data_IF_904465168313
#
_entry.id   IF_904465168313
#
_cell.length_a   1.000
_cell.length_b   1.000
_cell.length_c   1.000
_cell.angle_alpha   90.00
_cell.angle_beta   90.00
_cell.angle_gamma   90.00
#
_symmetry.space_group_name_H-M   'P 1'
#
loop_
_entity.id
_entity.type
_entity.pdbx_description
1 polymer ?
#
# COMPACT_ATOMS: atom_id res chain seq x y z
N UNK A 1 4.75 3.68 -14.31
CA UNK A 1 5.37 4.34 -12.95
C UNK A 1 5.72 3.67 -12.62
N UNK A 2 6.94 3.77 -11.97
CA UNK A 2 7.76 3.38 -10.76
C UNK A 2 6.62 2.88 -9.76
N UNK A 3 5.29 3.84 -9.00
CA UNK A 3 4.45 3.07 -8.13
C UNK A 3 3.77 1.79 -9.00
N UNK A 4 3.63 1.61 -9.75
CA UNK A 4 2.80 0.11 -10.66
C UNK A 4 3.83 -1.10 -10.13
N UNK A 5 5.02 -0.29 -10.63
CA UNK A 5 5.86 -1.85 -10.82
C UNK A 5 6.70 -1.79 -8.99
N UNK A 6 6.52 -0.93 -8.30
CA UNK A 6 7.45 -1.26 -6.75
C UNK A 6 6.55 -1.14 -6.09
N UNK A 7 5.80 0.37 -5.54
CA UNK A 7 4.89 0.42 -4.61
C UNK A 7 4.37 -0.64 -4.50
N UNK A 8 3.08 -0.64 -5.41
CA UNK A 8 1.66 -0.84 -4.85
C UNK A 8 2.00 -2.38 -4.77
N UNK A 9 2.97 -3.48 -5.83
CA UNK A 9 3.68 -4.39 -5.76
C UNK A 9 3.73 -5.09 -4.36
N UNK A 10 5.04 -4.22 -4.06
CA UNK A 10 5.78 -4.26 -2.17
C UNK A 10 4.28 -3.63 -1.39
N UNK A 11 4.08 -3.08 -1.58
CA UNK A 11 2.71 -3.19 -0.55
C UNK A 11 1.98 -4.37 -0.21
N UNK A 12 1.77 -4.76 -1.52
CA UNK A 12 0.64 -6.28 -1.40
C UNK A 12 1.36 -7.22 -0.93
N UNK A 13 2.35 -7.28 -1.55
CA UNK A 13 3.82 -8.47 -1.33
C UNK A 13 3.56 -8.70 0.17
N UNK A 14 4.09 -7.66 0.93
CA UNK A 14 4.27 -7.54 2.55
C UNK A 14 2.78 -7.93 3.12
N UNK A 15 1.75 -7.51 2.78
CA UNK A 15 0.19 -7.92 2.95
C UNK A 15 0.01 -9.69 2.67
N UNK A 16 0.57 -10.09 1.98
CA UNK A 16 0.23 -12.00 1.46
C UNK A 16 1.51 -12.33 2.20
N UNK A 17 2.75 -12.27 1.72
CA UNK A 17 3.81 -13.04 2.51
C UNK A 17 4.20 -13.15 3.46
N UNK A 18 3.87 -11.89 4.23
CA UNK A 18 4.28 -11.88 5.95
C UNK A 18 3.14 -12.43 6.60
N UNK A 19 3.73 -14.04 7.56
CA UNK A 19 2.48 -14.10 8.09
C UNK A 19 1.41 -13.31 9.06
N UNK A 20 1.99 -12.67 9.47
CA UNK A 20 0.92 -11.45 10.63
C UNK A 20 0.14 -10.82 9.95
N UNK A 21 0.55 -10.33 9.17
CA UNK A 21 0.01 -9.71 8.34
C UNK A 21 -1.03 -10.43 7.29
N UNK A 22 -0.93 -11.76 7.03
CA UNK A 22 -1.72 -12.45 6.02
C UNK A 22 -2.67 -12.85 6.90
N UNK A 23 -2.64 -12.99 8.33
CA UNK A 23 -3.92 -13.42 9.46
C UNK A 23 -4.36 -12.44 9.72
N UNK A 24 -4.36 -11.18 9.89
CA UNK A 24 -4.84 -9.54 9.72
C UNK A 24 -5.85 -9.60 8.43
N UNK A 25 -5.26 -9.83 7.52
CA UNK A 25 -5.84 -9.11 6.45
C UNK A 25 -6.61 -10.55 5.48
N UNK A 26 -5.76 -10.75 4.60
CA UNK A 26 -6.13 -11.86 3.43
C UNK A 26 -6.65 -13.16 3.84
N UNK A 27 -6.25 -13.60 4.86
CA UNK A 27 -6.76 -14.65 5.56
C UNK A 27 -8.70 -14.63 5.91
N UNK A 28 -9.22 -13.74 6.25
CA UNK A 28 -10.37 -13.30 5.98
C UNK A 28 -11.30 -13.53 4.86
N UNK A 29 -10.68 -13.44 3.82
CA UNK A 29 -10.97 -13.79 2.42
C UNK A 29 -11.78 -15.24 2.44
N UNK A 30 -10.96 -16.14 2.65
CA UNK A 30 -11.41 -17.64 3.52
C UNK A 30 -12.29 -18.18 4.64
N UNK A 31 -12.78 -16.69 4.98
CA UNK A 31 -13.86 -17.22 6.13
C UNK A 31 -14.94 -17.85 5.67
N UNK A 32 -15.50 -17.02 4.37
CA UNK A 32 -16.71 -18.26 3.50
C UNK A 32 -16.69 -19.42 3.66
N UNK A 33 -15.23 -19.60 3.30
CA UNK A 33 -15.30 -21.68 2.76
C UNK A 33 -15.53 -22.20 4.23
N UNK A 34 -16.15 -23.77 3.80
CA UNK A 34 -16.24 -24.87 4.68
C UNK A 34 -14.85 -25.08 5.04
N UNK A 35 -14.95 -25.38 6.80
CA UNK A 35 -13.46 -25.19 7.54
C UNK A 35 -12.90 -26.57 7.09
N UNK A 36 -13.53 -27.27 6.25
CA UNK A 36 -13.04 -28.85 5.90
C UNK A 36 -11.94 -28.52 4.97
N UNK A 37 -12.81 -27.74 4.00
CA UNK A 37 -11.23 -27.14 2.77
C UNK A 37 -10.75 -25.98 2.52
N UNK A 38 -10.95 -25.08 4.11
CA UNK A 38 -10.53 -23.73 3.75
C UNK A 38 -8.84 -24.12 4.43
N UNK A 39 -8.01 -25.23 4.56
CA UNK A 39 -6.78 -25.42 4.42
C UNK A 39 -6.02 -25.72 3.10
N UNK A 40 -6.66 -26.65 2.37
CA UNK A 40 -6.08 -26.82 1.19
C UNK A 40 -6.84 -25.49 0.06
N UNK A 41 -7.62 -24.89 0.10
CA UNK A 41 -7.85 -23.23 -0.87
C UNK A 41 -6.51 -22.64 -0.24
N UNK A 42 -6.77 -22.16 0.99
CA UNK A 42 -5.60 -21.10 1.19
C UNK A 42 -4.13 -21.63 1.07
N UNK A 43 -4.23 -22.63 1.05
CA UNK A 43 -2.44 -23.49 0.35
C UNK A 43 -2.24 -23.22 -1.36
N UNK A 44 -3.32 -23.77 -2.28
CA UNK A 44 -3.74 -23.56 -3.46
C UNK A 44 -3.67 -22.06 -3.73
N UNK A 45 -4.09 -21.16 -2.95
CA UNK A 45 -4.43 -19.52 -3.62
C UNK A 45 -3.47 -18.86 -2.93
N UNK A 46 -2.12 -19.31 -2.23
CA UNK A 46 -1.18 -18.76 -1.50
C UNK A 46 0.29 -19.42 -2.90
N UNK A 47 0.15 -20.45 -3.01
CA UNK A 47 1.01 -20.98 -4.42
C UNK A 47 0.87 -20.06 -5.63
N UNK A 48 -0.33 -19.89 -5.86
CA UNK A 48 -0.91 -19.24 -7.10
C UNK A 48 -0.18 -17.72 -7.04
N UNK A 49 -0.47 -17.13 -5.66
CA UNK A 49 0.09 -15.46 -5.08
C UNK A 49 1.84 -15.51 -5.25
N UNK A 50 2.23 -16.53 -4.49
CA UNK A 50 3.61 -16.49 -4.31
C UNK A 50 4.65 -16.48 -6.21
N UNK A 51 3.32 -17.58 -6.72
CA UNK A 51 4.34 -17.37 -8.55
C UNK A 51 3.81 -16.19 -9.09
N UNK A 52 2.85 -15.35 -8.77
CA UNK A 52 2.47 -14.12 -9.26
C UNK A 52 3.49 -13.08 -9.01
N UNK A 53 4.12 -12.83 -7.53
CA UNK A 53 4.85 -12.69 -7.45
C UNK A 53 6.01 -12.26 -7.84
N UNK A 54 6.46 -13.77 -7.89
CA UNK A 54 7.72 -14.10 -8.69
C UNK A 54 7.73 -13.94 -10.54
N UNK A 55 6.70 -14.00 -11.01
CA UNK A 55 6.77 -13.51 -12.47
C UNK A 55 6.67 -12.21 -12.36
N UNK A 56 6.08 -11.58 -11.54
CA UNK A 56 5.63 -10.00 -12.01
C UNK A 56 6.95 -9.21 -11.19
N UNK A 57 8.04 -10.11 -11.05
CA UNK A 57 9.80 -9.47 -10.44
C UNK A 57 9.82 -9.25 -9.18
N UNK A 58 8.71 -9.04 -8.73
CA UNK A 58 8.82 -8.31 -6.65
C UNK A 58 8.99 -9.32 -6.24
N UNK A 59 8.33 -10.78 -6.36
CA UNK A 59 8.76 -12.31 -5.72
C UNK A 59 10.25 -12.26 -5.69
N UNK A 60 11.35 -11.65 -6.71
CA UNK A 60 12.65 -12.35 -7.01
C UNK A 60 13.73 -11.48 -5.73
N UNK A 61 13.30 -10.34 -5.43
CA UNK A 61 14.03 -9.33 -4.70
C UNK A 61 13.94 -9.80 -3.04
N UNK A 62 15.25 -9.49 -2.43
CA UNK A 62 15.30 -9.87 -0.88
C UNK A 62 13.62 -8.78 0.01
N UNK A 63 13.28 -9.17 1.14
CA UNK A 63 11.85 -8.32 1.85
C UNK A 63 12.96 -6.50 1.68
N UNK A 64 14.11 -6.72 1.92
CA UNK A 64 14.96 -5.67 2.02
C UNK A 64 14.91 -4.68 0.98
N UNK A 65 15.53 -5.13 0.05
CA UNK A 65 15.21 -4.69 -1.53
C UNK A 65 13.83 -4.36 -1.95
N UNK A 66 13.27 -5.12 -1.55
CA UNK A 66 11.36 -4.89 -2.27
C UNK A 66 11.30 -3.17 -1.03
N UNK A 67 11.72 -3.16 0.02
CA UNK A 67 11.53 -1.68 0.97
C UNK A 67 12.27 -1.05 0.12
N UNK A 68 13.46 -1.03 -0.05
CA UNK A 68 14.33 0.23 -0.73
C UNK A 68 13.94 0.49 -2.17
N UNK A 69 13.17 -0.43 -2.96
CA UNK A 69 12.49 0.03 -4.13
C UNK A 69 11.33 0.67 -4.20
N UNK A 70 10.56 0.49 -2.53
CA UNK A 70 8.55 1.02 -2.69
C UNK A 70 9.79 2.79 -2.10
N UNK A 71 11.01 2.52 -1.35
CA UNK A 71 11.07 4.28 -0.44
C UNK A 71 11.51 5.01 -1.68
N UNK A 72 12.49 4.61 -2.92
CA UNK A 72 12.78 5.03 -4.40
C UNK A 72 11.33 5.94 -4.85
N UNK A 73 10.54 4.90 -5.32
CA UNK A 73 9.14 5.32 -5.33
C UNK A 73 8.00 6.69 -5.00
N UNK A 74 8.19 6.34 -2.99
CA UNK A 74 7.99 7.25 -2.46
C UNK A 74 8.35 8.55 -2.65
N UNK A 75 10.05 8.40 -2.75
CA UNK A 75 10.71 10.13 -2.96
C UNK A 75 10.29 10.65 -4.27
N UNK A 76 10.37 9.47 -5.28
CA UNK A 76 9.98 10.28 -6.84
C UNK A 76 8.86 10.41 -7.20
N UNK A 77 7.50 9.99 -5.77
CA UNK A 77 6.21 10.71 -5.94
C UNK A 77 6.18 12.24 -5.18
N UNK A 78 6.92 12.13 -4.20
CA UNK A 78 7.02 13.81 -3.48
C UNK A 78 7.68 14.82 -4.24
N UNK A 79 8.94 14.02 -4.93
CA UNK A 79 9.52 15.04 -5.73
C UNK A 79 7.74 15.56 -7.02
N UNK A 80 7.68 14.30 -7.66
CA UNK A 80 6.49 14.43 -9.02
C UNK A 80 5.13 15.48 -8.24
N UNK A 81 4.58 15.52 -7.05
CA UNK A 81 3.71 15.91 -6.28
C UNK A 81 4.24 16.96 -6.36
N UNK A 82 5.02 17.24 -5.85
CA UNK A 82 5.67 18.35 -5.37
C UNK A 82 4.87 20.04 -4.71
N UNK A 83 4.45 21.05 -4.99
CA UNK A 83 3.87 21.57 -4.42
C UNK A 83 2.33 21.31 -4.65
N UNK A 84 1.41 20.69 -5.36
CA UNK A 84 0.53 20.94 -6.13
C UNK A 84 -0.51 20.12 -5.17
N UNK A 85 -1.44 20.46 -5.73
CA UNK A 85 -2.78 19.71 -5.12
C UNK A 85 -2.89 18.15 -5.35
N UNK A 86 -2.62 18.07 -6.45
CA UNK A 86 -2.61 16.82 -7.40
C UNK A 86 -1.90 16.31 -8.13
N UNK A 87 -1.99 15.35 -8.74
CA UNK A 87 -0.29 14.30 -9.59
C UNK A 87 0.16 15.60 -10.67
N UNK A 88 -1.44 15.86 -11.28
CA UNK A 88 -1.26 16.58 -12.12
C UNK A 88 -1.33 18.29 -12.56
N UNK A 89 -1.45 18.95 -10.95
CA UNK A 89 -2.16 20.10 -10.85
C UNK A 89 -3.23 20.67 -10.02
N UNK A 90 -4.00 21.14 -10.39
CA UNK A 90 -5.00 21.97 -9.31
C UNK A 90 -6.49 20.83 -9.42
N UNK A 91 -6.39 20.06 -10.57
CA UNK A 91 -7.78 18.93 -10.26
C UNK A 91 -7.63 17.75 -10.62
N UNK A 92 -7.98 16.94 -9.25
CA UNK A 92 -7.70 15.35 -9.55
C UNK A 92 -8.27 14.52 -11.09
N UNK A 93 -7.63 13.32 -11.01
CA UNK A 93 -7.51 12.57 -12.62
C UNK A 93 -7.50 11.24 -12.33
N UNK A 94 -7.89 10.55 -13.20
CA UNK A 94 -7.84 9.21 -12.69
C UNK A 94 -6.56 8.66 -12.20
N UNK A 95 -5.30 9.26 -12.38
CA UNK A 95 -3.96 8.56 -12.14
C UNK A 95 -3.97 8.68 -10.26
N UNK A 96 -4.31 10.04 -9.78
CA UNK A 96 -4.26 10.30 -8.40
C UNK A 96 -5.38 9.38 -7.99
N UNK A 97 -6.64 8.71 -8.40
CA UNK A 97 -7.05 7.45 -7.63
C UNK A 97 -6.26 6.23 -7.54
N UNK A 98 -5.47 5.55 -8.04
CA UNK A 98 -4.36 4.40 -8.37
C UNK A 98 -3.19 5.51 -7.32
N UNK A 99 -2.81 6.36 -7.23
CA UNK A 99 -1.55 6.50 -7.03
C UNK A 99 -2.46 7.00 -4.80
N UNK A 100 -2.99 7.70 -5.18
CA UNK A 100 -4.10 7.80 -3.15
C UNK A 100 -4.43 6.47 -3.11
N UNK A 101 -5.02 5.09 -3.41
CA UNK A 101 -4.81 3.75 -3.10
C UNK A 101 -4.12 2.95 -2.53
N UNK A 102 -2.76 3.34 -3.42
CA UNK A 102 -1.30 3.19 -2.75
C UNK A 102 -1.02 3.28 -2.02
N UNK A 103 -1.00 4.96 -1.59
CA UNK A 103 -0.35 5.80 -0.79
C UNK A 103 -0.96 5.26 0.49
N UNK A 104 -2.27 5.45 0.59
CA UNK A 104 -3.34 5.36 1.95
C UNK A 104 -3.15 3.84 2.33
N UNK A 105 -2.59 2.94 1.38
CA UNK A 105 -2.13 1.50 1.38
C UNK A 105 -1.13 1.41 2.25
N UNK A 106 -0.17 2.05 1.88
CA UNK A 106 1.04 2.36 2.36
C UNK A 106 1.31 2.62 3.98
N UNK A 107 0.03 3.65 3.86
CA UNK A 107 0.50 4.29 5.19
C UNK A 107 -0.64 3.78 6.49
N UNK A 108 -1.40 2.55 6.18
CA UNK A 108 -2.59 2.18 7.04
C UNK A 108 -1.33 1.38 8.18
N UNK A 109 -1.94 2.03 9.47
CA UNK A 109 -1.47 0.85 10.70
C UNK A 109 -1.97 -0.56 10.95
N UNK A 110 -2.57 -0.80 10.04
CA UNK A 110 -4.01 -2.50 9.72
C UNK A 110 -2.32 -3.37 9.73
N UNK A 111 -1.24 -2.73 8.49
CA UNK A 111 -0.85 -3.62 8.47
C UNK A 111 1.11 -3.48 8.77
N UNK A 112 1.42 -4.41 9.66
CA UNK A 112 3.15 -4.03 10.34
C UNK A 112 3.83 -3.93 8.68
N UNK A 113 4.32 -3.10 8.00
CA UNK A 113 5.46 -3.03 7.10
C UNK A 113 6.52 -2.33 7.20
N UNK A 114 7.83 -2.42 6.57
CA UNK A 114 8.81 -1.62 6.75
C UNK A 114 8.76 0.06 5.76
N UNK A 115 7.37 -0.62 4.87
CA UNK A 115 7.14 0.75 4.39
C UNK A 115 6.00 1.97 4.77
N UNK A 116 5.64 1.35 5.76
CA UNK A 116 5.07 2.50 6.71
C UNK A 116 5.58 3.70 6.96
N UNK A 117 6.43 3.25 7.72
CA UNK A 117 7.38 4.51 7.92
C UNK A 117 7.78 5.31 7.79
N UNK A 118 8.57 4.84 6.39
CA UNK A 118 8.68 5.98 5.14
C UNK A 118 7.75 6.77 4.65
N UNK A 119 6.77 5.87 4.02
CA UNK A 119 5.31 6.65 4.09
C UNK A 119 4.85 7.92 4.88
N UNK A 120 4.28 7.47 5.81
CA UNK A 120 4.02 8.36 6.40
C UNK A 120 4.99 9.66 7.46
N UNK A 121 6.57 9.47 6.92
CA UNK A 121 7.29 10.68 7.35
C UNK A 121 7.78 11.49 6.45
N UNK A 122 6.78 11.64 5.45
CA UNK A 122 6.75 12.10 4.30
C UNK A 122 5.42 13.55 4.43
N UNK A 123 5.65 14.73 4.77
CA UNK A 123 4.69 15.34 4.91
C UNK A 123 3.90 15.61 3.96
N UNK A 124 4.68 15.64 2.57
CA UNK A 124 3.62 16.16 1.30
C UNK A 124 2.81 14.96 0.78
N UNK A 125 2.98 13.54 1.41
CA UNK A 125 2.04 12.22 0.76
C UNK A 125 1.01 12.02 1.76
N UNK A 126 1.34 12.73 3.30
CA UNK A 126 0.23 12.61 3.93
C UNK A 126 -0.41 13.48 3.99
N UNK A 127 -0.11 14.62 3.63
CA UNK A 127 -1.26 15.89 2.98
C UNK A 127 -1.80 15.66 1.88
N UNK A 128 -1.23 15.00 1.07
CA UNK A 128 -2.10 14.19 -0.57
C UNK A 128 -3.34 13.05 0.14
N UNK A 129 -2.98 12.26 0.48
CA UNK A 129 -3.86 11.10 0.91
C UNK A 129 -4.79 11.82 1.93
N UNK A 130 -4.79 12.60 3.20
CA UNK A 130 -5.63 13.19 3.88
C UNK A 130 -6.88 13.95 2.74
N UNK A 131 -6.35 14.88 1.78
CA UNK A 131 -6.53 15.65 0.84
C UNK A 131 -7.86 14.43 0.20
N UNK A 132 -7.20 13.65 -0.54
CA UNK A 132 -8.22 12.67 -1.19
C UNK A 132 -9.39 12.01 -0.56
N UNK A 133 -8.68 11.73 0.81
CA UNK A 133 -9.98 11.06 1.94
C UNK A 133 -10.75 11.88 2.86
N UNK A 134 -10.71 13.10 2.79
CA UNK A 134 -11.98 14.00 2.75
C UNK A 134 -12.61 14.65 1.92
N UNK A 135 -11.91 14.22 0.05
CA UNK A 135 -12.74 14.63 -0.79
C UNK A 135 -13.66 13.33 -0.77
N UNK A 136 -13.24 12.02 -0.77
CA UNK A 136 -14.03 10.94 -1.54
C UNK A 136 -14.31 9.99 -0.42
N UNK A 137 -13.97 10.35 0.41
CA UNK A 137 -14.65 9.19 1.93
C UNK A 137 -14.96 10.31 2.99
N UNK A 138 -15.28 11.22 2.99
CA UNK A 138 -16.00 12.22 4.30
C UNK A 138 -16.25 11.44 5.49
N UNK A 139 -17.23 10.48 5.11
CA UNK A 139 -17.27 9.21 6.29
C UNK A 139 -16.58 8.73 6.88
N UNK A 140 -15.34 8.30 6.29
CA UNK A 140 -14.44 7.64 6.93
C UNK A 140 -13.61 7.97 7.89
N UNK A 141 -13.60 7.97 9.08
CA UNK A 141 -12.30 8.71 9.90
C UNK A 141 -11.08 8.34 9.50
N UNK A 142 -10.67 8.53 8.59
CA UNK A 142 -8.93 8.76 8.12
C UNK A 142 -7.80 8.78 9.91
N UNK A 143 -7.85 8.17 10.59
CA UNK A 143 -6.98 7.79 11.64
C UNK A 143 -5.75 7.04 11.24
N UNK A 144 -4.43 7.39 10.35
CA UNK A 144 -3.37 6.65 9.72
C UNK A 144 -2.74 6.62 10.84
N UNK A 145 -3.44 7.10 12.57
CA UNK A 145 -2.41 7.35 13.51
C UNK A 145 -0.69 8.37 13.17
N UNK A 146 -1.15 8.99 12.10
CA UNK A 146 -0.26 10.22 12.05
C UNK A 146 -0.55 11.47 12.56
N UNK A 147 0.25 11.81 13.58
CA UNK A 147 0.38 13.36 14.32
C UNK A 147 0.62 14.47 13.41
N UNK A 148 -0.84 15.33 13.16
CA UNK A 148 -1.20 16.30 12.69
C UNK A 148 0.32 17.43 12.85
N UNK A 149 0.69 17.00 13.98
CA UNK A 149 1.75 18.28 13.46
C UNK A 149 3.46 17.71 12.88
N UNK A 150 3.28 16.83 12.31
CA UNK A 150 4.29 16.13 11.71
C UNK A 150 3.97 17.29 9.76
N UNK A 151 2.36 17.59 9.75
CA UNK A 151 1.93 17.85 8.30
C UNK A 151 1.54 19.55 8.13
N UNK A 152 2.27 20.59 8.80
CA UNK A 152 2.23 21.79 9.20
C UNK A 152 3.75 21.86 8.56
#
# INVERSE_FOLDING_TARGET
>A
LAIDRELAPAVTYFRWMVPANFEKGPAVFFNQMPADQRDAFKKDVMERVRASFVARGVGRHSEEEITMLARFSLDALELLIGSKPYLMGDKPCGADAFVFATLAAAMTPFFDTPIRTDAISRPRLVAYVTRMMDRYYPEFEWDAEIDVKQAA
#
